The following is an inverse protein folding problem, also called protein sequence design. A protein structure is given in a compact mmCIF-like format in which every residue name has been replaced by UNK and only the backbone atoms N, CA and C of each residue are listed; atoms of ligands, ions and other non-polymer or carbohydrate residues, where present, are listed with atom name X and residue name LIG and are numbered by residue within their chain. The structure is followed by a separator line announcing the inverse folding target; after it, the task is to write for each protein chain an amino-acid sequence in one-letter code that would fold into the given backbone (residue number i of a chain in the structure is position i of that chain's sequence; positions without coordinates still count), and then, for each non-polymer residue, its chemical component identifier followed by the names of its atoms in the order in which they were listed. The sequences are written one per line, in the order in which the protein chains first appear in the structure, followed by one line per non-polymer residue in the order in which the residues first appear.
data_IF_221369491355
#
_entry.id   IF_221369491355
#
_cell.length_a   1.000
_cell.length_b   1.000
_cell.length_c   1.000
_cell.angle_alpha   90.00
_cell.angle_beta   90.00
_cell.angle_gamma   90.00
#
_symmetry.space_group_name_H-M   'P 1'
#
loop_
_entity.id
_entity.type
_entity.pdbx_description
1 polymer ?
#
# COMPACT_ATOMS: atom_id res chain seq x y z
N UNK A 1 43.34 16.24 26.12
CA UNK A 1 42.45 15.40 24.76
C UNK A 1 42.03 15.61 23.71
N UNK A 2 43.22 15.09 22.55
CA UNK A 2 42.36 15.09 21.30
C UNK A 2 41.02 14.19 20.79
N UNK A 3 40.37 15.24 20.54
CA UNK A 3 38.96 14.80 20.47
C UNK A 3 39.38 14.29 18.39
N UNK A 4 39.16 12.77 18.93
CA UNK A 4 39.08 11.50 17.58
C UNK A 4 38.59 12.34 16.54
N UNK A 5 38.83 12.67 15.46
CA UNK A 5 37.85 13.04 14.34
C UNK A 5 36.82 12.17 14.30
N UNK A 6 35.56 12.51 14.57
CA UNK A 6 34.40 12.04 13.89
C UNK A 6 34.64 11.47 12.78
N UNK A 7 34.06 10.16 12.62
CA UNK A 7 34.47 9.32 11.56
C UNK A 7 32.74 9.13 11.38
N UNK A 8 32.34 10.04 9.75
CA UNK A 8 30.70 10.38 9.93
C UNK A 8 30.34 9.48 8.10
N UNK A 9 31.12 8.78 8.26
CA UNK A 9 30.80 7.74 6.71
C UNK A 9 29.80 6.82 6.72
N UNK A 10 29.87 6.44 7.85
CA UNK A 10 28.55 5.43 8.46
C UNK A 10 27.30 6.12 8.04
N UNK A 11 27.03 7.57 8.99
CA UNK A 11 26.00 8.63 9.06
C UNK A 11 25.59 8.98 7.70
N UNK A 12 26.68 9.36 6.79
CA UNK A 12 26.08 9.65 5.60
C UNK A 12 25.81 8.37 4.58
N UNK A 13 26.45 7.22 4.86
CA UNK A 13 25.63 6.08 4.18
C UNK A 13 24.54 5.98 4.08
N UNK A 14 24.50 5.79 5.70
CA UNK A 14 23.05 5.84 6.21
C UNK A 14 21.88 6.65 5.47
N UNK A 15 22.24 7.89 5.74
CA UNK A 15 21.13 8.83 5.21
C UNK A 15 21.14 8.52 3.32
N UNK A 16 22.00 8.61 2.66
CA UNK A 16 21.61 8.06 1.34
C UNK A 16 20.82 6.79 1.00
N UNK A 17 21.13 5.81 2.05
CA UNK A 17 20.44 4.47 1.84
C UNK A 17 18.61 4.87 2.51
N UNK A 18 18.87 5.74 3.19
CA UNK A 18 17.15 6.32 3.56
C UNK A 18 16.64 7.11 2.73
N UNK A 19 17.49 8.13 2.11
CA UNK A 19 16.81 8.89 0.85
C UNK A 19 16.68 8.30 -0.37
N UNK A 20 17.64 7.04 -0.70
CA UNK A 20 16.89 5.77 -2.05
C UNK A 20 15.79 5.26 -1.27
N UNK A 21 15.52 5.02 -0.70
CA UNK A 21 14.11 3.91 0.13
C UNK A 21 12.86 5.37 0.33
N UNK A 22 13.61 6.39 0.19
CA UNK A 22 12.05 7.65 0.06
C UNK A 22 11.95 8.00 -1.45
N UNK A 23 12.78 7.93 -1.99
CA UNK A 23 13.19 8.07 -3.74
C UNK A 23 12.00 7.63 -4.29
N UNK A 24 10.99 8.26 -4.90
CA UNK A 24 9.70 7.74 -6.04
C UNK A 24 10.62 7.08 -7.06
N UNK A 25 10.06 4.95 -7.11
CA UNK A 25 11.02 4.72 -8.69
C UNK A 25 12.46 4.51 -8.44
N UNK A 26 12.82 4.88 -7.31
CA UNK A 26 14.34 4.73 -6.87
C UNK A 26 14.81 3.04 -6.69
N UNK A 27 15.39 2.07 -7.55
CA UNK A 27 15.74 1.06 -7.22
C UNK A 27 17.10 0.42 -6.88
N UNK A 28 17.59 -0.75 -6.90
CA UNK A 28 18.22 -0.91 -6.14
C UNK A 28 18.84 -1.75 -7.57
N UNK A 29 19.69 -1.09 -8.50
CA UNK A 29 20.35 -1.69 -9.82
C UNK A 29 21.74 -2.16 -9.68
N UNK A 30 22.15 -3.22 -10.48
CA UNK A 30 23.35 -3.06 -10.79
C UNK A 30 24.49 -2.32 -10.46
N UNK A 31 25.66 -2.69 -9.83
CA UNK A 31 26.94 -1.76 -10.16
C UNK A 31 26.46 0.16 -9.29
N UNK A 32 25.10 0.13 -8.41
CA UNK A 32 24.59 1.35 -7.80
C UNK A 32 25.36 1.43 -6.89
N UNK A 33 25.11 2.73 -6.39
CA UNK A 33 25.50 3.03 -4.81
C UNK A 33 24.12 2.65 -3.95
N UNK A 34 22.92 2.55 -4.55
CA UNK A 34 21.72 2.17 -3.80
C UNK A 34 21.89 0.24 -3.62
N UNK A 35 22.57 -0.46 -4.79
CA UNK A 35 22.47 -1.70 -4.57
C UNK A 35 23.96 -1.78 -3.24
N UNK A 36 24.81 -1.24 -3.07
CA UNK A 36 26.02 -1.79 -2.34
C UNK A 36 25.84 -0.99 -1.29
N UNK A 37 24.49 -0.09 -1.03
CA UNK A 37 24.28 -0.01 0.34
C UNK A 37 23.21 -0.52 1.16
N UNK A 38 22.47 -1.41 0.10
CA UNK A 38 21.42 -2.08 0.71
C UNK A 38 21.78 -3.68 1.17
N UNK A 39 22.75 -3.88 -0.21
CA UNK A 39 23.77 -5.29 0.45
C UNK A 39 24.88 -5.21 1.49
N UNK A 40 25.50 -4.13 1.68
CA UNK A 40 26.07 -3.78 3.18
C UNK A 40 25.32 -3.52 4.45
N UNK A 41 23.71 -3.24 4.19
CA UNK A 41 22.65 -3.40 5.17
C UNK A 41 22.11 -4.53 5.72
N UNK A 42 22.52 -5.22 4.17
CA UNK A 42 22.03 -6.67 4.76
C UNK A 42 23.11 -7.67 5.65
N UNK A 43 24.53 -6.85 5.77
CA UNK A 43 25.63 -8.02 6.19
C UNK A 43 26.34 -7.54 7.09
N UNK A 44 26.17 -6.55 6.89
CA UNK A 44 27.07 -5.35 7.96
C UNK A 44 26.05 -4.87 9.18
N UNK A 45 26.21 -5.39 10.68
CA UNK A 45 25.01 -5.91 11.82
C UNK A 45 25.41 -3.66 12.29
N UNK A 46 26.67 -3.70 12.34
CA UNK A 46 26.64 -2.05 12.90
C UNK A 46 25.96 -1.12 11.55
N UNK A 47 26.74 -1.33 10.68
CA UNK A 47 25.78 -0.52 9.35
C UNK A 47 24.36 -0.53 9.21
N UNK A 48 23.22 -1.67 10.06
CA UNK A 48 22.39 -2.38 10.03
C UNK A 48 21.72 -1.31 11.57
N UNK A 49 22.20 -0.98 12.62
CA UNK A 49 21.65 -0.13 13.69
C UNK A 49 22.06 0.60 13.28
N UNK A 50 22.78 1.77 12.07
CA UNK A 50 22.77 2.84 12.33
C UNK A 50 21.86 3.49 11.37
N UNK A 51 21.57 2.63 10.38
CA UNK A 51 20.29 2.58 9.16
C UNK A 51 19.04 3.06 9.86
N UNK A 52 18.88 1.51 10.76
CA UNK A 52 17.66 1.89 11.98
C UNK A 52 17.47 2.55 12.90
N UNK A 53 18.66 3.40 13.30
CA UNK A 53 18.92 4.26 14.53
C UNK A 53 18.27 5.76 13.92
N UNK A 54 18.69 5.93 12.34
CA UNK A 54 18.30 6.84 11.49
C UNK A 54 17.23 7.00 11.05
N UNK A 55 16.52 5.79 10.92
CA UNK A 55 14.94 5.90 10.20
C UNK A 55 13.88 6.26 11.60
N UNK A 56 14.59 5.28 12.79
CA UNK A 56 13.79 5.68 14.14
C UNK A 56 13.73 7.31 14.30
N UNK A 57 14.72 8.05 14.18
CA UNK A 57 15.05 9.27 14.59
C UNK A 57 13.94 10.19 13.46
N UNK A 58 14.10 9.58 12.41
CA UNK A 58 13.17 10.41 11.65
C UNK A 58 11.42 10.26 11.67
N UNK A 59 11.01 9.58 12.02
CA UNK A 59 9.18 8.95 12.44
C UNK A 59 9.72 7.96 11.04
N UNK A 60 10.67 6.89 10.98
CA UNK A 60 10.34 5.67 9.64
C UNK A 60 10.83 4.68 10.79
N UNK A 61 10.08 3.45 10.29
CA UNK A 61 10.33 1.91 10.19
C UNK A 61 11.29 1.27 9.17
N UNK A 62 11.77 0.78 9.57
CA UNK A 62 12.45 -0.20 8.19
C UNK A 62 11.71 -1.51 7.98
N UNK A 63 10.98 -1.72 7.31
CA UNK A 63 9.85 -2.70 7.04
C UNK A 63 10.72 -3.89 6.20
N UNK A 64 11.62 -4.32 5.88
CA UNK A 64 12.64 -5.09 4.76
C UNK A 64 13.08 -4.39 3.84
N UNK A 65 13.83 -5.05 3.16
CA UNK A 65 15.03 -5.41 1.86
C UNK A 65 14.60 -6.08 0.71
N UNK A 66 13.19 -5.99 0.10
CA UNK A 66 12.57 -6.82 -0.84
C UNK A 66 14.16 -6.60 -1.98
N UNK A 67 13.76 -7.10 -3.02
CA UNK A 67 14.13 -6.71 -4.35
C UNK A 67 14.25 -5.51 -5.13
N UNK A 68 12.80 -4.92 -4.67
CA UNK A 68 12.68 -3.53 -4.91
C UNK A 68 13.11 -2.62 -4.57
N UNK A 69 14.00 -2.84 -3.37
CA UNK A 69 15.05 -1.70 -2.53
C UNK A 69 14.45 -2.03 -1.01
N UNK A 70 15.11 -0.76 -0.25
CA UNK A 70 14.49 -0.45 1.11
C UNK A 70 12.83 -0.29 0.94
N UNK A 71 12.18 -0.80 2.21
CA UNK A 71 10.88 -0.35 2.26
C UNK A 71 10.81 0.55 3.86
N UNK A 72 10.16 1.69 3.61
CA UNK A 72 10.00 2.26 4.85
C UNK A 72 8.84 2.45 5.39
N UNK A 73 7.99 2.71 6.09
CA UNK A 73 6.76 2.95 7.14
C UNK A 73 7.13 4.27 7.67
N UNK A 74 6.46 5.06 7.13
CA UNK A 74 6.56 6.21 8.28
C UNK A 74 5.46 6.29 9.65
N UNK A 75 6.00 6.84 11.00
CA UNK A 75 4.94 7.00 11.72
C UNK A 75 3.84 7.98 11.23
N UNK A 76 2.48 7.82 11.77
CA UNK A 76 1.12 8.05 11.36
C UNK A 76 1.21 9.47 11.38
N UNK A 77 1.78 10.27 12.77
CA UNK A 77 1.40 11.56 12.51
C UNK A 77 3.14 12.58 12.30
N UNK A 78 3.67 11.71 11.69
CA UNK A 78 5.41 12.38 11.41
C UNK A 78 5.48 12.69 10.39
N UNK A 79 6.39 13.20 9.81
CA UNK A 79 6.73 14.34 8.40
C UNK A 79 6.26 13.47 7.20
N UNK A 80 6.72 12.22 7.50
CA UNK A 80 6.65 11.73 6.00
C UNK A 80 5.22 10.67 6.02
N UNK A 81 4.60 10.97 6.89
CA UNK A 81 2.90 10.45 7.31
C UNK A 81 2.19 10.28 5.47
N UNK A 82 2.06 9.48 4.44
CA UNK A 82 1.07 9.45 3.45
C UNK A 82 0.00 9.84 3.95
N UNK A 83 -0.30 11.37 3.57
CA UNK A 83 -2.34 12.12 3.86
C UNK A 83 -2.72 12.24 2.74
N UNK A 84 -4.30 11.35 2.48
CA UNK A 84 -5.16 11.90 1.58
C UNK A 84 -5.00 13.37 0.94
N UNK A 85 -4.90 14.43 2.01
CA UNK A 85 -4.48 15.35 1.10
C UNK A 85 -3.10 16.03 0.01
N UNK A 86 -2.45 15.04 0.14
CA UNK A 86 -0.93 14.68 -0.48
C UNK A 86 -1.44 14.24 -1.77
N UNK A 87 -2.38 13.32 -1.89
CA UNK A 87 -2.81 12.99 -3.71
C UNK A 87 -2.78 14.08 -4.57
N UNK A 88 -2.46 13.73 -5.31
CA UNK A 88 -1.97 14.74 -6.68
C UNK A 88 -3.53 14.93 -7.67
N UNK A 89 -4.37 14.25 -7.21
CA UNK A 89 -6.04 14.71 -7.89
C UNK A 89 -6.51 15.37 -6.64
N UNK A 90 -7.34 16.45 -6.73
CA UNK A 90 -8.45 16.93 -6.32
C UNK A 90 -9.11 16.18 -6.32
N UNK A 91 -9.58 15.57 -5.14
CA UNK A 91 -10.27 15.03 -4.69
C UNK A 91 -11.32 15.48 -3.19
N UNK A 92 -12.73 15.08 -3.70
CA UNK A 92 -13.56 15.46 -2.46
C UNK A 92 -13.91 14.75 -1.57
N UNK A 93 -14.82 14.74 -0.48
CA UNK A 93 -14.70 13.98 1.11
C UNK A 93 -15.34 12.52 0.78
N UNK A 94 -16.05 12.20 -0.51
CA UNK A 94 -16.64 10.92 -0.72
C UNK A 94 -15.76 10.29 -1.28
N UNK A 95 -15.00 10.88 -2.11
CA UNK A 95 -13.89 9.72 -3.22
C UNK A 95 -12.50 9.33 -2.29
N UNK A 96 -12.25 10.58 -1.41
CA UNK A 96 -11.36 10.42 -0.48
C UNK A 96 -11.94 9.14 0.68
N UNK A 97 -12.96 9.25 0.86
CA UNK A 97 -13.73 7.54 1.96
C UNK A 97 -13.42 6.84 0.59
N UNK A 98 -13.99 6.38 -0.51
CA UNK A 98 -14.16 5.51 -1.82
C UNK A 98 -12.69 5.10 -1.20
N UNK A 99 -11.66 5.61 -1.83
CA UNK A 99 -10.22 5.68 -1.81
C UNK A 99 -9.77 5.12 -0.65
N UNK A 100 -9.86 5.09 0.41
CA UNK A 100 -9.59 4.66 1.33
C UNK A 100 -9.72 3.11 1.50
N UNK A 101 -11.38 2.78 1.40
CA UNK A 101 -12.28 1.66 1.02
C UNK A 101 -11.49 0.69 0.20
N UNK A 102 -11.02 1.40 -0.59
CA UNK A 102 -10.55 0.48 -2.32
C UNK A 102 -9.45 0.23 -1.67
N UNK A 103 -8.32 0.70 -0.57
CA UNK A 103 -7.16 0.65 -0.48
C UNK A 103 -7.15 -0.75 0.08
N UNK A 104 -7.79 -0.76 1.44
CA UNK A 104 -8.09 -1.69 2.14
C UNK A 104 -8.87 -2.88 1.68
N UNK A 105 -9.71 -2.82 0.46
CA UNK A 105 -10.53 -4.07 -0.24
C UNK A 105 -9.12 -4.59 -0.84
N UNK A 106 -8.08 -3.75 -1.43
CA UNK A 106 -7.00 -4.49 -2.24
C UNK A 106 -6.14 -5.15 -1.37
N UNK A 107 -5.52 -4.96 -0.15
CA UNK A 107 -4.78 -5.52 0.45
C UNK A 107 -5.67 -6.88 1.38
N UNK A 108 -6.92 -6.85 1.62
CA UNK A 108 -7.77 -7.72 2.10
C UNK A 108 -8.02 -8.73 0.73
N UNK A 109 -7.92 -9.07 -0.26
CA UNK A 109 -8.35 -9.57 -1.35
C UNK A 109 -6.99 -10.01 -1.87
N UNK A 110 -5.63 -9.28 -2.03
CA UNK A 110 -4.66 -9.92 -2.25
C UNK A 110 -3.63 -11.02 -0.76
N UNK A 111 -4.39 -10.56 0.40
CA UNK A 111 -3.76 -10.97 1.64
C UNK A 111 -5.14 -11.24 2.91
N UNK A 112 -6.15 -12.69 1.96
CA UNK A 112 -6.80 -12.76 3.02
C UNK A 112 -6.64 -13.62 4.18
N UNK A 113 -5.18 -14.39 4.39
CA UNK A 113 -4.74 -15.00 5.96
C UNK A 113 -3.47 -13.95 5.84
N UNK A 114 -2.62 -14.04 7.37
CA UNK A 114 -1.77 -13.74 7.90
C UNK A 114 -0.67 -14.76 6.80
N UNK A 115 -0.78 -15.47 7.13
CA UNK A 115 0.57 -16.45 6.02
C UNK A 115 0.29 -15.92 4.83
N UNK A 116 -0.58 -15.66 4.04
CA UNK A 116 -0.41 -14.96 2.66
C UNK A 116 0.79 -13.96 2.27
N UNK A 117 0.89 -13.13 3.76
CA UNK A 117 2.09 -12.14 4.19
C UNK A 117 3.41 -12.75 4.00
N UNK A 118 3.56 -13.79 4.52
CA UNK A 118 4.65 -14.40 4.40
C UNK A 118 5.63 -14.68 2.64
N UNK A 119 4.65 -15.30 1.95
CA UNK A 119 4.29 -15.86 1.09
C UNK A 119 4.75 -14.59 -0.44
N UNK A 120 6.08 -14.73 -0.68
CA UNK A 120 6.36 -13.62 -1.75
C UNK A 120 5.91 -13.97 -3.40
N UNK A 121 4.77 -14.71 -3.41
CA UNK A 121 4.20 -15.03 -4.56
C UNK A 121 3.40 -13.63 -4.70
N UNK A 122 3.75 -13.43 -6.28
CA UNK A 122 3.18 -12.38 -7.04
C UNK A 122 1.19 -12.37 -6.91
N UNK A 123 0.77 -11.49 -5.96
CA UNK A 123 -0.73 -11.37 -6.29
C UNK A 123 -1.24 -10.09 -7.36
N UNK A 124 -2.06 -10.94 -7.71
CA UNK A 124 -3.17 -10.56 -9.41
C UNK A 124 -4.06 -9.62 -8.40
N UNK A 125 -4.37 -8.16 -8.88
CA UNK A 125 -5.45 -7.15 -8.51
C UNK A 125 -6.07 -7.36 -10.12
N UNK A 126 -7.13 -7.85 -10.67
CA UNK A 126 -8.30 -7.29 -11.90
C UNK A 126 -9.06 -6.12 -11.41
N UNK A 127 -9.55 -5.46 -12.03
CA UNK A 127 -10.47 -3.61 -11.69
C UNK A 127 -11.52 -4.48 -11.63
N UNK A 128 -12.61 -5.19 -12.45
CA UNK A 128 -13.34 -5.85 -12.45
C UNK A 128 -13.57 -6.87 -11.36
N UNK A 129 -12.85 -7.64 -10.86
CA UNK A 129 -13.20 -8.50 -9.91
C UNK A 129 -13.05 -8.03 -8.52
N UNK A 130 -12.14 -6.83 -8.78
CA UNK A 130 -12.08 -6.24 -6.93
C UNK A 130 -13.71 -5.62 -6.58
N UNK A 131 -14.22 -4.95 -7.76
CA UNK A 131 -15.33 -4.68 -7.75
C UNK A 131 -16.49 -5.43 -7.76
N UNK A 132 -16.87 -6.42 -8.12
CA UNK A 132 -17.53 -7.57 -7.64
C UNK A 132 -17.30 -8.10 -6.26
N UNK A 133 -15.89 -7.92 -5.95
CA UNK A 133 -15.70 -8.52 -4.38
C UNK A 133 -15.82 -7.14 -3.33
N UNK A 134 -15.85 -5.80 -3.81
CA UNK A 134 -16.36 -5.29 -2.82
C UNK A 134 -17.51 -5.00 -2.90
N UNK A 135 -18.30 -5.23 -4.14
CA UNK A 135 -19.84 -5.62 -3.68
C UNK A 135 -20.57 -5.97 -3.00
N UNK A 136 -19.67 -7.37 -3.10
CA UNK A 136 -20.34 -8.78 -2.41
C UNK A 136 -20.23 -8.53 -0.93
N UNK A 137 -18.64 -8.48 -0.36
CA UNK A 137 -18.56 -7.67 0.62
C UNK A 137 -19.49 -7.39 1.55
N UNK A 138 -19.31 -5.81 1.24
CA UNK A 138 -20.61 -4.85 1.20
C UNK A 138 -22.34 -5.54 1.31
N UNK A 139 -22.69 -6.39 0.44
CA UNK A 139 -23.98 -6.63 0.49
C UNK A 139 -23.93 -7.84 1.97
N UNK A 140 -23.11 -8.66 1.99
CA UNK A 140 -22.74 -9.63 3.18
C UNK A 140 -23.10 -8.96 4.33
N UNK A 141 -21.89 -8.11 4.61
CA UNK A 141 -22.12 -6.85 5.37
C UNK A 141 -23.73 -5.95 5.99
N UNK A 142 -24.48 -6.07 4.78
CA UNK A 142 -25.86 -5.39 4.89
C UNK A 142 -27.08 -6.64 5.64
N UNK A 143 -26.27 -7.56 5.02
CA UNK A 143 -27.68 -8.96 4.96
C UNK A 143 -27.62 -9.53 7.17
N UNK A 144 -26.14 -9.33 7.06
CA UNK A 144 -26.30 -9.98 8.96
C UNK A 144 -26.46 -8.98 9.85
N UNK A 145 -27.17 -7.60 9.78
CA UNK A 145 -28.16 -6.69 10.70
C UNK A 145 -27.25 -6.11 12.08
N UNK A 146 -25.81 -5.75 11.84
CA UNK A 146 -24.97 -5.81 13.17
C UNK A 146 -25.50 -4.54 13.89
N UNK A 147 -25.96 -4.15 14.97
CA UNK A 147 -26.05 -2.83 15.85
C UNK A 147 -24.77 -2.55 16.16
N UNK A 148 -24.15 -1.52 16.17
CA UNK A 148 -23.50 -0.85 17.37
C UNK A 148 -21.87 -1.10 16.71
N UNK A 149 -21.11 -0.13 16.80
CA UNK A 149 -19.73 -0.35 16.60
C UNK A 149 -19.31 1.26 16.64
N UNK A 150 -18.96 2.08 17.69
CA UNK A 150 -18.06 3.83 17.14
C UNK A 150 -16.84 3.68 17.13
N UNK A 151 -16.36 3.13 15.69
CA UNK A 151 -15.35 3.27 15.18
C UNK A 151 -15.55 3.09 13.30
N UNK A 152 -16.67 2.30 13.22
CA UNK A 152 -17.02 1.91 11.99
C UNK A 152 -17.90 2.93 11.11
N UNK A 153 -18.05 3.89 12.07
CA UNK A 153 -19.09 4.68 11.21
C UNK A 153 -18.20 5.24 9.61
N UNK A 154 -16.90 5.66 9.82
CA UNK A 154 -16.41 6.29 8.33
C UNK A 154 -16.42 5.06 7.65
N UNK A 155 -16.18 3.69 7.84
CA UNK A 155 -15.61 2.38 6.69
C UNK A 155 -17.56 2.28 6.72
N UNK A 156 -18.25 2.65 7.42
CA UNK A 156 -20.21 2.32 6.88
C UNK A 156 -20.24 3.77 5.66
N UNK A 157 -19.84 4.29 6.37
CA UNK A 157 -20.01 5.71 4.77
C UNK A 157 -19.23 5.54 3.74
N UNK A 158 -17.99 5.10 3.71
CA UNK A 158 -17.45 4.80 2.35
C UNK A 158 -18.31 3.48 1.68
N UNK A 159 -18.61 2.37 2.41
CA UNK A 159 -19.51 1.48 1.89
C UNK A 159 -20.90 2.07 1.36
N UNK A 160 -21.16 2.57 1.68
CA UNK A 160 -22.07 3.38 1.31
C UNK A 160 -23.09 4.01 0.27
N UNK A 161 -21.63 5.02 0.28
CA UNK A 161 -20.90 5.53 -0.71
C UNK A 161 -20.84 5.10 -1.89
N UNK A 162 -19.85 3.55 -1.37
CA UNK A 162 -19.25 3.23 -2.96
C UNK A 162 -20.74 2.19 -3.77
N UNK A 163 -21.74 1.91 -2.53
CA UNK A 163 -22.70 0.97 -2.52
C UNK A 163 -23.50 1.72 -3.96
N UNK A 164 -23.82 3.13 -3.55
CA UNK A 164 -24.40 4.11 -4.40
C UNK A 164 -24.40 4.52 -5.62
N UNK A 165 -22.74 4.41 -5.98
CA UNK A 165 -21.94 4.61 -7.32
C UNK A 165 -21.91 3.65 -8.07
N UNK A 166 -22.34 4.21 -9.40
CA UNK A 166 -22.58 2.82 -10.78
C UNK A 166 -21.59 2.50 -10.95
N UNK A 167 -21.11 1.31 -11.35
CA UNK A 167 -20.23 0.42 -11.49
C UNK A 167 -19.50 0.83 -13.04
N UNK A 168 -20.12 1.25 -14.19
CA UNK A 168 -19.37 1.64 -14.83
C UNK A 168 -20.57 2.85 -15.79
N UNK A 169 -19.64 4.07 -16.12
CA UNK A 169 -19.90 4.90 -16.51
C UNK A 169 -19.05 5.12 -17.98
N UNK A 170 -19.39 4.57 -19.34
CA UNK A 170 -19.25 4.43 -20.39
C UNK A 170 -18.68 5.95 -20.56
N UNK A 171 -17.80 5.77 -21.87
CA UNK A 171 -17.39 7.49 -22.63
C UNK A 171 -16.93 6.77 -23.83
N UNK A 172 -17.15 7.76 -24.65
CA UNK A 172 -17.17 7.58 -26.63
C UNK A 172 -15.75 6.92 -26.66
N UNK A 173 -14.59 7.27 -26.19
CA UNK A 173 -13.70 7.15 -26.29
C UNK A 173 -12.91 6.04 -25.63
N UNK A 174 -13.47 4.88 -24.85
CA UNK A 174 -13.01 3.79 -24.12
C UNK A 174 -12.95 4.10 -22.72
N UNK A 175 -12.39 5.06 -22.00
CA UNK A 175 -11.87 5.24 -21.03
C UNK A 175 -13.21 5.28 -20.13
N UNK A 176 -12.80 4.67 -18.93
CA UNK A 176 -13.96 5.17 -17.56
C UNK A 176 -14.53 6.55 -16.96
N UNK A 177 -15.25 6.93 -17.04
CA UNK A 177 -15.49 8.50 -16.53
C UNK A 177 -15.14 8.60 -15.01
N UNK A 178 -15.30 9.38 -14.57
CA UNK A 178 -15.31 9.39 -12.91
C UNK A 178 -16.44 9.44 -12.33
N UNK A 179 -16.68 9.21 -11.66
CA UNK A 179 -18.03 8.70 -10.33
C UNK A 179 -18.45 7.64 -10.74
N UNK A 180 -17.76 6.83 -11.31
CA UNK A 180 -18.08 5.58 -11.11
C UNK A 180 -16.88 4.34 -10.79
N UNK A 181 -17.42 3.21 -10.08
CA UNK A 181 -16.19 2.64 -8.84
C UNK A 181 -15.29 1.77 -9.50
N UNK A 182 -15.21 1.23 -10.87
CA UNK A 182 -14.26 0.50 -11.58
C UNK A 182 -13.30 1.92 -12.03
N UNK A 183 -13.48 3.30 -12.04
CA UNK A 183 -12.43 4.43 -12.39
C UNK A 183 -11.92 4.69 -10.59
N UNK A 184 -12.77 4.58 -9.78
CA UNK A 184 -12.07 4.67 -8.40
C UNK A 184 -10.94 3.83 -8.24
N UNK A 185 -11.29 2.51 -8.83
CA UNK A 185 -10.24 1.31 -8.62
C UNK A 185 -9.32 1.14 -9.43
N UNK A 186 -9.08 1.93 -10.25
CA UNK A 186 -8.43 2.65 -11.27
C UNK A 186 -6.93 3.21 -10.84
N UNK A 187 -8.13 4.63 -10.18
CA UNK A 187 -7.00 5.78 -9.42
C UNK A 187 -6.18 4.99 -8.32
N UNK A 188 -6.51 4.34 -7.20
CA UNK A 188 -5.93 4.03 -6.73
C UNK A 188 -4.97 2.67 -6.98
N UNK A 189 -5.23 1.72 -8.00
CA UNK A 189 -4.09 0.97 -8.45
C UNK A 189 -3.10 1.46 -9.12
N UNK A 190 -3.30 2.93 -9.99
CA UNK A 190 -2.69 3.79 -11.02
C UNK A 190 -1.43 4.49 -9.73
N UNK A 191 -2.28 4.92 -8.62
CA UNK A 191 -1.58 5.39 -7.36
C UNK A 191 -0.84 4.41 -6.65
N UNK A 192 -0.63 3.12 -6.53
CA UNK A 192 -0.31 2.40 -6.04
C UNK A 192 0.86 2.45 -6.67
N UNK A 193 0.83 1.70 -8.08
CA UNK A 193 2.27 2.12 -9.49
C UNK A 193 2.75 3.26 -8.62
N UNK A 194 2.75 4.77 -8.30
CA UNK A 194 3.49 5.34 -8.05
C UNK A 194 4.18 5.76 -7.05
N UNK A 195 3.67 4.73 -6.53
CA UNK A 195 4.12 4.50 -4.64
C UNK A 195 5.12 3.40 -5.39
N UNK A 196 5.49 3.24 -6.14
CA UNK A 196 6.16 1.73 -5.98
C UNK A 196 5.24 0.34 -5.46
N UNK A 197 4.19 0.12 -5.24
CA UNK A 197 3.56 -0.73 -4.16
C UNK A 197 2.66 -2.25 -5.44
N UNK A 198 2.60 -1.30 -6.74
CA UNK A 198 2.13 -2.02 -7.75
C UNK A 198 2.78 -1.90 -9.36
N UNK A 199 2.17 -3.09 -9.87
CA UNK A 199 2.52 -2.94 -11.54
C UNK A 199 1.58 -3.11 -12.28
N UNK A 200 1.65 -2.37 -13.60
CA UNK A 200 0.65 -2.70 -14.52
C UNK A 200 0.97 -4.01 -15.20
N UNK A 201 0.01 -5.37 -14.82
CA UNK A 201 0.28 -6.34 -16.03
C UNK A 201 0.26 -6.26 -17.27
N UNK A 202 0.58 -5.46 -18.08
CA UNK A 202 -0.14 -5.26 -19.45
C UNK A 202 -0.03 -6.65 -20.25
N UNK A 203 0.71 -7.43 -19.79
CA UNK A 203 0.51 -9.09 -20.26
C UNK A 203 -0.61 -9.53 -20.32
N UNK A 204 -1.35 -9.28 -19.52
CA UNK A 204 -2.59 -9.65 -18.99
C UNK A 204 -3.94 -8.71 -19.39
N UNK A 205 -3.16 -7.43 -19.53
CA UNK A 205 -4.54 -6.73 -19.92
C UNK A 205 -4.50 -5.43 -19.20
N UNK A 206 -4.91 -4.48 -19.42
CA UNK A 206 -5.22 -2.90 -19.16
C UNK A 206 -5.92 -2.64 -17.58
N UNK A 207 -7.07 -3.84 -17.17
CA UNK A 207 -7.12 -3.88 -16.37
C UNK A 207 -6.56 -4.73 -15.16
N UNK A 208 -5.46 -4.91 -15.01
CA UNK A 208 -4.87 -6.17 -14.52
C UNK A 208 -3.37 -5.40 -13.64
N UNK A 209 -3.23 -5.47 -12.50
CA UNK A 209 -2.01 -5.01 -11.53
C UNK A 209 -1.39 -6.15 -10.76
N UNK A 210 0.31 -5.70 -10.49
CA UNK A 210 0.16 -6.83 -9.89
C UNK A 210 1.22 -6.09 -8.83
N UNK A 211 1.00 -6.87 -7.68
CA UNK A 211 1.59 -6.18 -6.29
C UNK A 211 2.82 -6.04 -5.93
N UNK A 212 3.33 -5.77 -5.41
CA UNK A 212 5.18 -5.81 -5.20
C UNK A 212 5.03 -6.30 -3.37
N UNK A 213 6.56 -6.82 -3.56
CA UNK A 213 6.67 -6.56 -1.98
C UNK A 213 6.53 -5.82 -1.26
N UNK A 214 6.57 -4.41 -1.79
CA UNK A 214 6.43 -3.48 -0.86
C UNK A 214 5.01 -2.67 -0.07
N UNK A 215 4.33 -3.16 -0.88
CA UNK A 215 2.58 -3.53 -0.81
C UNK A 215 2.67 -4.80 0.36
N UNK A 216 3.11 -5.66 0.29
CA UNK A 216 2.89 -6.76 1.36
C UNK A 216 3.68 -6.23 2.57
N UNK A 217 4.92 -5.66 2.49
CA UNK A 217 5.47 -5.21 3.85
C UNK A 217 4.25 -4.05 4.31
N UNK A 218 3.78 -3.16 3.65
CA UNK A 218 2.90 -2.32 4.01
C UNK A 218 1.82 -2.73 5.17
N UNK A 219 1.32 -3.96 4.38
CA UNK A 219 -0.41 -4.12 4.92
C UNK A 219 0.32 -5.17 5.72
N UNK A 220 1.52 -5.43 6.38
CA UNK A 220 1.83 -6.55 6.86
C UNK A 220 2.31 -5.77 8.40
N UNK A 221 2.60 -4.65 8.05
CA UNK A 221 2.55 -2.78 9.22
C UNK A 221 1.00 -2.65 9.84
N UNK A 222 0.15 -2.68 8.51
CA UNK A 222 -0.81 -1.91 9.10
C UNK A 222 -2.04 -3.49 9.34
N UNK A 223 -1.28 -4.74 9.33
CA UNK A 223 -2.46 -6.02 9.95
C UNK A 223 -2.87 -5.90 11.29
N UNK A 224 -4.25 -5.71 11.25
CA UNK A 224 -4.81 -5.11 12.74
C UNK A 224 -5.87 -4.09 12.46
N UNK A 225 -5.91 -3.35 11.20
CA UNK A 225 -6.99 -2.97 11.33
C UNK A 225 -8.69 -3.34 11.31
N UNK A 226 -9.55 -3.34 11.75
CA UNK A 226 -10.88 -3.67 12.29
C UNK A 226 -11.25 -3.71 10.46
N UNK A 227 -11.28 -2.32 9.99
CA UNK A 227 -11.58 -2.71 8.46
C UNK A 227 -11.16 -3.69 7.56
N UNK A 228 -9.66 -4.12 7.63
CA UNK A 228 -9.00 -5.46 6.95
C UNK A 228 -9.35 -5.96 7.07
N UNK A 229 -9.95 -6.20 8.74
CA UNK A 229 -10.59 -8.04 9.01
C UNK A 229 -11.89 -8.23 8.82
N UNK A 230 -12.54 -7.62 8.39
CA UNK A 230 -14.05 -7.32 8.04
C UNK A 230 -13.46 -7.75 6.77
N UNK A 231 -12.85 -7.26 5.92
CA UNK A 231 -12.76 -7.85 4.28
C UNK A 231 -12.31 -8.63 4.33
N UNK A 232 -11.39 -8.83 4.67
CA UNK A 232 -10.54 -10.57 5.15
C UNK A 232 -11.13 -11.88 4.89
N UNK A 233 -12.16 -11.17 6.41
CA UNK A 233 -13.56 -12.55 6.25
C UNK A 233 -14.46 -12.60 5.07
N UNK A 234 -14.68 -11.95 4.75
CA UNK A 234 -15.62 -11.93 3.08
C UNK A 234 -14.74 -12.39 1.70
N UNK A 235 -13.11 -12.33 1.67
CA UNK A 235 -12.94 -12.72 1.46
C UNK A 235 -12.59 -14.14 1.15
N UNK A 236 -12.18 -14.47 1.97
CA UNK A 236 -12.26 -16.47 2.83
C UNK A 236 -13.40 -17.06 2.50
N UNK A 237 -14.61 -16.52 2.76
CA UNK A 237 -15.82 -16.96 2.58
C UNK A 237 -16.00 -16.84 1.28
N UNK A 238 -15.93 -16.16 0.10
CA UNK A 238 -15.54 -16.26 -1.13
C UNK A 238 -15.19 -17.15 -2.07
N UNK A 239 -13.82 -17.29 -1.55
CA UNK A 239 -12.60 -17.77 -2.02
C UNK A 239 -13.13 -19.73 -1.57
N UNK A 240 -13.89 -19.73 -0.57
CA UNK A 240 -13.90 -21.25 -0.07
C UNK A 240 -15.24 -21.78 -1.00
N UNK A 241 -16.19 -20.99 -1.47
CA UNK A 241 -17.42 -20.95 -1.92
C UNK A 241 -17.35 -21.26 -3.29
#
# INVERSE_FOLDING_TARGET
MTLAALDLTDASAAGQLIGFGLTRGARPVEGSDYRNLLDRYRTDLRFKDTVDTFAEGLGLEVLGTPRTGLVLAPEPTGPFATRLADLKTAMDAEEKLVFGLILVAVAAYAYPNEVDLDDPDTKLVDVVKLDDFIRGAISGLRAIDAPDVSNGERARTAADVYADMPSLIPTPHGRRKQGCTLRAIEIVCGWLVDQGAAREAKTLGPDTFQLTDRFRLLVADSAGSEALEVLRTARRTEVTA
#
